data_IF_539075206131
#
_entry.id   IF_539075206131
#
_cell.length_a   1.000
_cell.length_b   1.000
_cell.length_c   1.000
_cell.angle_alpha   90.00
_cell.angle_beta   90.00
_cell.angle_gamma   90.00
#
_symmetry.space_group_name_H-M   'P 1'
#
loop_
_entity.id
_entity.type
_entity.pdbx_description
1 polymer ?
#
# COMPACT_ATOMS: atom_id res chain seq x y z
N UNK A 1 32.81 22.59 4.49
CA UNK A 1 33.38 21.57 5.34
C UNK A 1 32.22 20.46 5.65
N UNK A 2 32.38 18.75 5.46
CA UNK A 2 31.52 17.97 5.28
C UNK A 2 31.40 18.00 7.26
N UNK A 3 30.04 17.78 7.39
CA UNK A 3 29.87 17.12 8.97
C UNK A 3 30.21 16.22 9.23
N UNK A 4 31.09 15.98 10.56
CA UNK A 4 31.50 14.89 10.76
C UNK A 4 30.71 14.41 11.56
N UNK A 5 30.41 13.25 11.49
CA UNK A 5 29.76 12.44 12.07
C UNK A 5 30.37 11.13 12.85
N UNK A 6 29.92 10.87 14.29
CA UNK A 6 30.41 9.96 14.91
C UNK A 6 30.27 8.27 14.53
N UNK A 7 31.29 7.89 14.89
CA UNK A 7 31.33 6.28 14.30
C UNK A 7 30.06 5.36 15.01
N UNK A 8 29.62 4.85 13.90
CA UNK A 8 28.41 4.23 14.47
C UNK A 8 28.74 2.79 14.95
N UNK A 9 27.46 1.98 16.11
CA UNK A 9 28.24 0.91 16.58
C UNK A 9 28.01 -0.38 15.28
N UNK A 10 29.20 -1.32 15.71
CA UNK A 10 28.83 -2.31 14.73
C UNK A 10 27.75 -2.59 14.06
N UNK A 11 27.48 -2.90 14.97
CA UNK A 11 25.59 -3.60 14.65
C UNK A 11 24.91 -2.73 13.71
N UNK A 12 25.04 -1.64 13.96
CA UNK A 12 23.99 -0.41 13.04
C UNK A 12 24.65 -0.64 11.65
N UNK A 13 25.67 -1.18 11.70
CA UNK A 13 26.55 -0.65 10.02
C UNK A 13 26.68 -2.54 10.10
N UNK A 14 26.34 -3.13 10.05
CA UNK A 14 26.15 -4.77 9.80
C UNK A 14 24.64 -5.12 9.68
N UNK A 15 23.97 -4.41 9.91
CA UNK A 15 22.47 -4.02 9.85
C UNK A 15 21.95 -3.55 8.31
N UNK A 16 22.68 -2.33 8.52
CA UNK A 16 22.54 -1.49 7.19
C UNK A 16 23.08 -2.26 5.97
N UNK A 17 24.08 -2.88 5.73
CA UNK A 17 24.77 -3.80 5.12
C UNK A 17 23.68 -5.23 4.79
N UNK A 18 22.83 -5.33 5.95
CA UNK A 18 22.29 -6.59 5.54
C UNK A 18 20.79 -5.86 5.15
N UNK A 19 20.25 -5.04 5.44
CA UNK A 19 19.53 -4.40 4.30
C UNK A 19 19.66 -4.00 2.46
N UNK A 20 20.96 -3.27 2.72
CA UNK A 20 21.39 -2.98 1.37
C UNK A 20 21.69 -4.42 0.49
N UNK A 21 21.78 -5.37 1.02
CA UNK A 21 22.59 -6.65 0.66
C UNK A 21 21.72 -7.53 1.07
N UNK A 22 20.16 -7.72 0.89
CA UNK A 22 19.18 -8.25 1.17
C UNK A 22 19.03 -9.19 -0.45
N UNK A 23 18.71 -10.57 -0.12
CA UNK A 23 19.18 -11.68 -1.00
C UNK A 23 17.90 -10.93 -2.01
N UNK A 24 16.64 -11.06 -1.84
CA UNK A 24 15.60 -10.38 -2.81
C UNK A 24 15.15 -9.52 -3.27
N UNK A 25 15.63 -8.48 -2.19
CA UNK A 25 15.44 -7.23 -2.57
C UNK A 25 16.45 -6.31 -2.27
N UNK A 26 17.61 -6.73 -2.21
CA UNK A 26 18.91 -5.61 -1.97
C UNK A 26 19.56 -4.98 -3.59
N UNK A 27 20.60 -4.72 -3.35
CA UNK A 27 21.44 -4.50 -4.19
C UNK A 27 22.18 -5.73 -4.84
N UNK A 28 22.70 -6.03 -6.00
CA UNK A 28 23.40 -6.82 -6.59
C UNK A 28 25.18 -7.02 -6.32
N UNK A 29 25.60 -8.05 -5.98
CA UNK A 29 27.17 -8.08 -5.89
C UNK A 29 27.93 -6.87 -6.54
N UNK A 30 27.37 -6.72 -7.95
CA UNK A 30 28.17 -5.62 -8.33
C UNK A 30 27.81 -4.02 -8.51
N UNK A 31 26.54 -4.44 -8.04
CA UNK A 31 25.93 -2.84 -7.97
C UNK A 31 26.71 -2.34 -6.62
N UNK A 32 26.41 -3.18 -5.60
CA UNK A 32 27.68 -2.96 -3.98
C UNK A 32 28.81 -2.92 -4.70
N UNK A 33 30.11 -3.24 -5.76
CA UNK A 33 31.11 -2.96 -5.70
C UNK A 33 31.22 -2.00 -6.83
N UNK A 34 30.26 -1.23 -7.75
CA UNK A 34 30.55 -0.53 -8.09
C UNK A 34 29.99 1.28 -7.25
N UNK A 35 28.79 1.20 -6.38
CA UNK A 35 28.56 1.74 -5.45
C UNK A 35 30.42 2.37 -3.97
N UNK A 36 30.60 0.74 -4.26
CA UNK A 36 32.36 1.27 -2.98
C UNK A 36 33.25 1.71 -4.02
N UNK A 37 33.16 1.82 -5.11
CA UNK A 37 34.10 2.28 -5.96
C UNK A 37 33.46 4.06 -6.36
N UNK A 38 32.40 4.12 -6.28
CA UNK A 38 32.36 5.64 -6.08
C UNK A 38 32.57 6.55 -5.17
N UNK A 39 32.05 5.65 -3.68
CA UNK A 39 32.60 6.46 -2.48
C UNK A 39 33.84 5.91 -2.14
N UNK A 40 35.13 5.61 -2.81
CA UNK A 40 36.16 5.44 -2.13
C UNK A 40 36.37 4.72 -1.66
N UNK A 41 35.48 3.45 -1.25
CA UNK A 41 35.87 2.21 -0.08
C UNK A 41 36.05 1.53 -0.86
N UNK A 42 37.27 0.90 0.02
CA UNK A 42 37.98 -0.69 -0.44
C UNK A 42 37.33 -1.64 -0.35
N UNK A 43 36.67 -2.30 -1.97
CA UNK A 43 36.01 -3.62 -0.94
C UNK A 43 36.70 -4.54 -0.53
N UNK A 44 35.93 -5.05 0.68
CA UNK A 44 36.72 -6.61 1.10
C UNK A 44 36.69 -8.12 0.18
N UNK A 45 38.48 -7.92 0.29
CA UNK A 45 38.31 -9.48 -0.47
C UNK A 45 38.03 -10.35 0.37
N UNK A 46 37.16 -10.87 0.13
CA UNK A 46 37.13 -12.66 -0.09
C UNK A 46 36.24 -13.48 1.13
N UNK A 47 35.36 -14.20 0.45
CA UNK A 47 35.45 -15.30 1.56
C UNK A 47 33.55 -15.42 2.12
N UNK A 48 33.04 -14.60 2.34
CA UNK A 48 31.63 -14.17 2.41
C UNK A 48 30.31 -13.68 1.56
N UNK A 49 28.94 -14.26 2.05
CA UNK A 49 28.01 -13.77 1.11
C UNK A 49 27.87 -11.95 1.14
N UNK A 50 27.08 -11.21 0.03
CA UNK A 50 27.41 -9.84 -0.61
C UNK A 50 27.03 -9.22 0.88
N UNK A 51 26.80 -9.33 2.18
CA UNK A 51 26.05 -8.48 3.55
C UNK A 51 27.38 -8.12 3.57
N UNK A 52 27.80 -9.70 4.49
CA UNK A 52 29.23 -9.56 5.07
C UNK A 52 30.41 -8.48 3.91
N UNK A 53 30.01 -8.71 3.49
CA UNK A 53 31.54 -8.34 2.34
C UNK A 53 31.21 -6.81 2.24
N UNK A 54 29.66 -6.26 2.45
CA UNK A 54 29.49 -4.99 2.67
C UNK A 54 29.61 -4.48 3.68
N UNK A 55 29.40 -5.05 5.04
CA UNK A 55 29.77 -4.55 6.06
C UNK A 55 30.97 -4.73 6.60
N UNK A 56 31.95 -5.79 6.01
CA UNK A 56 33.11 -5.39 6.20
C UNK A 56 34.02 -3.99 5.56
N UNK A 57 33.87 -4.37 4.90
CA UNK A 57 34.71 -2.70 3.73
C UNK A 57 33.70 -1.47 4.47
N UNK A 58 32.72 -1.55 4.81
CA UNK A 58 32.21 -0.41 5.62
C UNK A 58 32.86 -0.32 7.10
N UNK A 59 32.70 -1.08 7.76
CA UNK A 59 33.60 -0.88 8.52
C UNK A 59 34.72 -0.77 9.16
N UNK A 60 35.64 -1.12 7.98
CA UNK A 60 37.25 -1.31 7.93
C UNK A 60 37.24 0.49 7.70
N UNK A 61 36.76 0.84 6.71
CA UNK A 61 36.61 2.33 6.36
C UNK A 61 36.12 3.42 7.47
N UNK A 62 34.89 2.80 8.36
CA UNK A 62 34.81 3.88 9.47
C UNK A 62 35.49 3.74 10.10
N UNK A 63 36.22 2.27 10.77
CA UNK A 63 37.47 2.49 11.37
C UNK A 63 38.52 3.42 11.31
N UNK A 64 38.61 3.22 9.74
CA UNK A 64 39.94 4.08 9.40
C UNK A 64 39.92 5.83 9.58
N UNK A 65 38.65 5.97 9.08
CA UNK A 65 38.20 7.59 9.34
C UNK A 65 38.15 8.19 10.67
N UNK A 66 37.49 7.37 11.59
CA UNK A 66 37.08 8.03 12.86
C UNK A 66 35.88 8.22 12.64
N UNK A 67 34.98 8.17 12.02
CA UNK A 67 34.00 8.88 11.60
C UNK A 67 32.85 7.75 10.25
N UNK A 68 31.45 7.80 10.69
CA UNK A 68 30.37 7.32 9.95
C UNK A 68 30.23 7.84 8.82
N UNK A 69 31.00 8.83 8.26
CA UNK A 69 30.50 9.60 6.78
C UNK A 69 30.88 8.70 5.86
N UNK A 70 31.69 8.01 5.73
CA UNK A 70 31.75 6.53 4.36
C UNK A 70 30.40 5.97 4.24
N UNK A 71 29.51 5.44 5.55
CA UNK A 71 28.54 4.60 5.52
C UNK A 71 27.18 5.51 5.26
N UNK A 72 26.92 6.83 5.65
CA UNK A 72 26.56 7.84 4.91
C UNK A 72 26.20 7.90 3.50
N UNK A 73 27.52 8.28 3.28
CA UNK A 73 27.64 8.45 1.19
C UNK A 73 27.41 7.01 1.09
N UNK A 74 27.81 6.12 1.46
CA UNK A 74 27.16 4.61 0.86
C UNK A 74 25.90 4.89 0.30
N UNK A 75 25.02 5.01 1.99
CA UNK A 75 23.59 4.93 1.81
C UNK A 75 23.04 6.16 0.92
N UNK A 76 23.48 7.35 1.06
CA UNK A 76 23.40 8.32 0.07
C UNK A 76 23.16 8.36 -1.35
N UNK A 77 24.22 7.43 -1.92
CA UNK A 77 24.45 6.78 -3.28
C UNK A 77 23.74 5.66 -3.86
N UNK A 78 23.61 4.95 -2.47
CA UNK A 78 22.34 3.81 -2.68
C UNK A 78 21.21 4.03 -2.71
N UNK A 79 20.70 4.92 -2.35
CA UNK A 79 19.01 5.76 -2.42
C UNK A 79 19.11 6.82 -3.13
N UNK A 80 20.31 6.84 -4.03
CA UNK A 80 19.52 8.00 -5.21
C UNK A 80 18.39 7.46 -5.81
N UNK A 81 17.22 8.61 -5.55
CA UNK A 81 16.28 8.56 -6.32
C UNK A 81 16.51 7.93 -7.69
N UNK A 82 17.19 8.52 -8.58
CA UNK A 82 17.64 8.30 -9.95
C UNK A 82 17.45 6.69 -10.22
N UNK A 83 18.15 5.79 -9.67
CA UNK A 83 18.41 4.05 -9.43
C UNK A 83 17.14 3.71 -9.50
N UNK A 84 15.39 4.36 -8.77
CA UNK A 84 14.80 3.49 -8.85
C UNK A 84 13.28 4.30 -9.57
N UNK A 85 13.36 4.48 -10.80
CA UNK A 85 12.98 5.27 -11.57
C UNK A 85 11.67 4.03 -12.50
N UNK A 86 12.12 3.18 -12.18
CA UNK A 86 11.74 2.09 -13.06
C UNK A 86 10.97 1.36 -12.12
N UNK A 87 11.80 1.10 -10.69
CA UNK A 87 11.12 0.44 -9.46
C UNK A 87 10.74 1.46 -8.20
N UNK A 88 9.59 2.47 -8.01
CA UNK A 88 9.36 3.11 -7.06
C UNK A 88 9.07 2.46 -5.73
N UNK A 89 8.66 1.51 -5.82
CA UNK A 89 7.99 0.44 -4.63
C UNK A 89 9.38 -0.12 -4.37
N UNK A 90 10.38 -0.15 -4.75
CA UNK A 90 11.85 -1.09 -4.16
C UNK A 90 12.31 0.52 -3.26
N UNK A 91 12.58 1.42 -4.02
CA UNK A 91 12.47 2.87 -3.10
C UNK A 91 12.08 2.87 -1.67
N UNK A 92 10.58 2.86 -1.64
CA UNK A 92 9.85 2.72 -0.18
C UNK A 92 9.73 2.22 0.54
N UNK A 93 10.08 0.56 -0.01
CA UNK A 93 10.43 -0.86 0.73
C UNK A 93 11.87 -0.15 1.53
N UNK A 94 13.19 -0.01 0.51
CA UNK A 94 14.27 -0.23 1.37
C UNK A 94 14.60 1.17 1.87
N UNK A 95 13.59 2.08 2.02
CA UNK A 95 13.70 3.66 2.61
C UNK A 95 13.40 3.33 4.28
N UNK A 96 12.44 2.10 4.33
CA UNK A 96 11.67 1.59 5.74
C UNK A 96 12.60 0.80 6.26
N UNK A 97 13.60 -0.02 5.36
CA UNK A 97 14.03 -0.91 6.51
C UNK A 97 15.33 -0.71 6.89
N UNK A 98 15.73 0.73 5.96
CA UNK A 98 17.16 1.39 6.58
C UNK A 98 16.18 2.37 7.29
N UNK A 99 15.25 2.94 7.58
CA UNK A 99 15.08 3.79 8.80
C UNK A 99 14.44 2.72 9.45
N UNK A 100 14.36 1.50 9.93
CA UNK A 100 14.06 0.46 11.37
C UNK A 100 15.17 0.32 11.73
N UNK A 101 16.62 0.92 11.26
CA UNK A 101 17.79 0.73 11.68
C UNK A 101 18.34 1.95 11.95
N UNK A 102 18.33 3.09 11.05
CA UNK A 102 18.98 4.38 11.24
C UNK A 102 18.50 5.27 12.35
N UNK A 103 16.63 4.90 13.33
CA UNK A 103 16.34 5.73 13.95
C UNK A 103 17.20 5.40 15.69
N UNK A 104 17.88 4.07 15.09
CA UNK A 104 18.99 3.78 16.44
C UNK A 104 19.97 5.01 16.67
N UNK A 105 19.88 5.15 15.44
CA UNK A 105 21.34 6.40 15.70
C UNK A 105 20.59 7.95 15.60
N UNK A 106 19.39 8.19 15.56
CA UNK A 106 18.70 9.20 15.26
C UNK A 106 18.86 9.74 13.83
N UNK A 107 19.15 9.00 12.78
CA UNK A 107 18.58 8.88 11.48
C UNK A 107 17.58 9.22 10.75
N UNK A 108 17.82 9.41 9.71
CA UNK A 108 16.58 8.80 8.62
C UNK A 108 16.72 8.87 6.88
N UNK A 109 16.10 8.46 6.41
CA UNK A 109 16.42 8.74 4.47
C UNK A 109 14.90 9.42 4.43
N UNK A 110 15.26 10.58 3.89
CA UNK A 110 14.22 11.42 3.65
C UNK A 110 13.94 11.05 1.54
N UNK A 111 12.59 11.46 1.42
CA UNK A 111 12.25 11.19 0.04
C UNK A 111 12.91 11.34 -0.87
N UNK A 112 14.08 12.33 -0.70
CA UNK A 112 15.06 12.81 -1.42
C UNK A 112 16.06 11.44 -1.67
N UNK A 113 15.76 10.21 -0.92
CA UNK A 113 16.93 9.46 -0.45
C UNK A 113 18.50 10.21 0.09
N UNK A 114 18.24 10.99 0.68
CA UNK A 114 19.30 11.83 1.55
C UNK A 114 18.98 11.20 2.96
N UNK A 115 20.22 10.77 3.58
CA UNK A 115 20.39 11.11 5.34
C UNK A 115 20.23 12.58 5.81
N UNK A 116 19.11 12.20 6.75
CA UNK A 116 18.80 13.78 7.61
C UNK A 116 18.39 13.20 9.00
N UNK A 117 18.75 14.14 10.04
CA UNK A 117 17.88 14.22 11.48
C UNK A 117 16.27 13.25 11.45
N UNK A 118 16.51 12.73 12.00
CA UNK A 118 14.90 12.05 12.71
C UNK A 118 14.98 11.81 14.34
N UNK A 119 13.85 11.24 14.73
CA UNK A 119 13.91 10.79 15.93
C UNK A 119 14.31 9.41 16.28
N UNK A 120 14.67 9.58 17.52
CA UNK A 120 15.48 8.20 18.00
C UNK A 120 15.04 6.92 18.81
N UNK A 121 14.85 5.85 18.38
CA UNK A 121 14.02 4.69 19.31
C UNK A 121 15.06 4.15 19.67
N UNK A 122 14.39 3.50 21.10
CA UNK A 122 15.09 2.23 22.27
C UNK A 122 15.12 1.15 21.62
N UNK A 123 13.45 1.06 21.58
CA UNK A 123 12.29 -0.12 21.23
C UNK A 123 12.60 -0.60 19.52
N UNK A 124 12.43 -2.05 19.59
CA UNK A 124 12.35 -2.33 18.55
C UNK A 124 10.85 -1.85 17.85
N UNK A 125 9.55 -1.78 18.28
CA UNK A 125 8.35 -1.27 18.71
C UNK A 125 8.38 0.23 18.34
N UNK A 126 9.54 1.04 18.57
CA UNK A 126 9.63 2.43 18.00
C UNK A 126 9.98 2.66 16.84
N UNK A 127 11.18 1.98 16.51
CA UNK A 127 11.51 1.55 15.19
C UNK A 127 10.51 1.54 14.13
N UNK A 128 9.57 0.67 14.30
CA UNK A 128 8.68 -0.06 13.43
C UNK A 128 7.88 1.11 13.39
N UNK A 129 7.45 1.98 14.40
CA UNK A 129 6.81 3.26 14.40
C UNK A 129 7.08 4.06 12.75
N UNK A 130 8.71 4.45 13.52
CA UNK A 130 9.26 5.48 12.61
C UNK A 130 9.29 4.80 11.12
N UNK A 131 9.28 3.62 10.85
CA UNK A 131 9.76 3.33 9.38
C UNK A 131 8.57 2.69 8.49
N UNK A 132 7.14 2.22 9.17
CA UNK A 132 6.29 2.04 8.25
C UNK A 132 5.97 3.49 6.87
N UNK A 133 6.33 2.68 6.18
CA UNK A 133 6.22 3.38 4.80
C UNK A 133 4.67 2.76 4.31
N UNK A 134 4.25 1.67 4.45
CA UNK A 134 2.91 1.14 3.92
C UNK A 134 1.93 2.18 4.48
N UNK A 135 2.23 2.47 5.89
CA UNK A 135 1.25 3.47 6.23
C UNK A 135 1.30 4.76 5.58
N UNK A 136 2.85 5.38 5.16
CA UNK A 136 2.77 6.77 4.33
C UNK A 136 2.66 6.31 2.60
N UNK A 137 2.25 5.43 1.99
CA UNK A 137 2.07 4.72 1.05
C UNK A 137 0.61 4.82 0.55
N UNK A 138 0.21 4.31 1.66
CA UNK A 138 -1.82 3.71 1.87
C UNK A 138 -2.32 5.79 1.79
N UNK A 139 -1.29 6.56 2.95
CA UNK A 139 -1.62 7.80 2.32
C UNK A 139 -1.57 8.92 1.67
N UNK A 140 -0.53 8.13 1.00
CA UNK A 140 -0.37 9.02 -0.17
C UNK A 140 -1.13 8.70 -1.81
N UNK A 141 -1.69 7.27 -1.88
CA UNK A 141 -2.18 6.74 -2.49
C UNK A 141 -4.03 7.54 -2.01
N UNK A 142 -3.88 8.27 -1.43
CA UNK A 142 -5.21 8.73 -0.76
C UNK A 142 -6.28 7.65 0.21
N UNK A 143 -5.57 6.62 0.50
CA UNK A 143 -6.39 5.62 0.79
C UNK A 143 -7.33 5.80 1.60
N UNK A 144 -8.53 5.63 1.57
CA UNK A 144 -9.37 6.12 2.66
C UNK A 144 -9.34 6.56 3.73
N UNK A 145 -9.57 7.01 5.10
CA UNK A 145 -9.65 6.60 6.38
C UNK A 145 -9.82 5.70 7.19
N UNK A 146 -10.97 5.08 6.75
CA UNK A 146 -11.63 4.11 7.35
C UNK A 146 -10.48 2.86 7.20
N UNK A 147 -9.78 2.43 6.08
CA UNK A 147 -9.37 1.87 5.76
C UNK A 147 -7.70 1.74 6.97
N UNK A 148 -7.24 3.04 6.80
CA UNK A 148 -6.22 3.60 7.74
C UNK A 148 -6.15 3.13 9.11
N UNK A 149 -7.62 3.27 9.66
CA UNK A 149 -8.00 2.84 10.80
C UNK A 149 -7.59 1.11 11.53
N UNK A 150 -7.73 0.67 10.07
CA UNK A 150 -7.75 -0.86 10.45
C UNK A 150 -6.43 -1.59 10.36
N UNK A 151 -5.50 -0.87 9.59
CA UNK A 151 -4.42 -1.12 9.33
C UNK A 151 -3.21 -0.03 10.07
N UNK A 152 -3.26 -0.60 11.61
CA UNK A 152 -2.49 0.21 12.85
C UNK A 152 -1.18 -0.52 12.54
N UNK A 153 -0.77 0.35 13.47
CA UNK A 153 0.88 0.27 12.74
C UNK A 153 1.33 -1.10 13.71
N UNK A 154 1.04 -1.92 14.76
CA UNK A 154 1.08 -3.27 15.20
C UNK A 154 1.06 -4.35 13.49
N UNK A 155 0.09 -4.07 13.39
CA UNK A 155 -0.98 -4.89 11.79
C UNK A 155 0.31 -4.91 10.73
N UNK A 156 0.45 -3.51 10.52
CA UNK A 156 1.58 -3.12 9.46
C UNK A 156 2.77 -3.80 9.56
N UNK A 157 3.45 -3.75 11.02
CA UNK A 157 4.69 -4.40 10.90
C UNK A 157 4.88 -5.70 10.78
N UNK A 158 3.49 -6.35 11.26
CA UNK A 158 3.60 -7.97 11.19
C UNK A 158 3.89 -8.72 9.83
N UNK A 159 2.89 -7.98 8.56
CA UNK A 159 2.75 -8.37 7.88
C UNK A 159 1.80 -8.03 6.48
N UNK A 160 2.00 -7.66 5.48
CA UNK A 160 1.23 -7.22 4.54
C UNK A 160 -0.01 -7.77 4.01
N UNK A 161 0.51 -9.11 3.92
CA UNK A 161 -0.89 -10.29 4.21
C UNK A 161 -1.96 -10.20 5.21
N UNK A 162 -0.90 -9.65 6.64
CA UNK A 162 -2.33 -9.62 7.63
C UNK A 162 -2.95 -7.85 7.45
N UNK A 163 -2.36 -6.91 6.92
CA UNK A 163 -2.66 -5.34 6.87
C UNK A 163 -3.99 -5.83 5.48
N UNK A 164 -3.65 -6.47 4.63
CA UNK A 164 -4.52 -6.80 3.26
C UNK A 164 -5.81 -7.28 4.35
N UNK A 165 -5.88 -8.62 5.04
CA UNK A 165 -6.74 -9.03 5.89
C UNK A 165 -7.80 -7.99 6.80
N UNK A 166 -7.13 -6.95 7.22
CA UNK A 166 -7.47 -6.10 8.18
C UNK A 166 -8.02 -5.18 7.87
N UNK A 167 -7.46 -4.64 6.31
CA UNK A 167 -8.18 -3.85 5.87
C UNK A 167 -9.59 -4.40 4.70
N UNK A 168 -10.00 -5.01 4.39
CA UNK A 168 -11.11 -6.13 4.06
C UNK A 168 -12.22 -6.16 5.09
N UNK A 169 -11.56 -5.96 6.33
CA UNK A 169 -12.62 -5.75 7.48
C UNK A 169 -12.99 -4.47 7.88
N UNK A 170 -12.66 -3.48 7.18
CA UNK A 170 -13.28 -2.33 7.29
C UNK A 170 -14.45 -2.25 6.16
N UNK A 171 -14.07 -2.80 5.01
CA UNK A 171 -15.48 -3.01 4.04
C UNK A 171 -16.87 -3.75 4.84
N UNK A 172 -16.19 -4.72 5.46
CA UNK A 172 -17.82 -5.47 6.07
C UNK A 172 -17.73 -5.11 7.12
N UNK A 173 -17.17 -4.23 8.02
CA UNK A 173 -17.78 -3.07 9.42
C UNK A 173 -18.63 -2.25 8.69
N UNK A 174 -18.15 -1.28 7.34
CA UNK A 174 -18.79 0.08 6.94
C UNK A 174 -20.29 -0.75 6.35
N UNK A 175 -20.25 -1.19 5.56
CA UNK A 175 -21.47 -2.51 5.10
C UNK A 175 -22.58 -2.68 6.26
N UNK A 176 -22.26 -2.84 7.33
CA UNK A 176 -22.84 -3.00 8.55
C UNK A 176 -23.60 -1.72 9.47
N UNK A 177 -22.54 -1.08 9.32
CA UNK A 177 -22.61 0.64 9.95
C UNK A 177 -23.69 1.08 9.32
N UNK A 178 -23.65 1.05 7.56
CA UNK A 178 -24.62 1.45 6.47
C UNK A 178 -26.19 0.86 6.61
N UNK A 179 -26.39 -0.53 6.53
CA UNK A 179 -27.20 -1.23 6.50
C UNK A 179 -27.80 -1.94 7.86
N UNK A 180 -27.39 -1.65 8.91
CA UNK A 180 -27.91 -1.83 10.31
C UNK A 180 -27.23 -3.41 9.70
N UNK A 181 -27.67 -4.51 9.28
CA UNK A 181 -27.52 -5.77 9.13
C UNK A 181 -26.32 -6.34 9.89
N UNK A 182 -26.39 -7.42 10.89
CA UNK A 182 -25.37 -7.89 11.98
C UNK A 182 -24.84 -9.10 11.06
N UNK A 183 -24.91 -9.29 9.89
CA UNK A 183 -24.63 -10.78 9.32
C UNK A 183 -23.41 -10.16 8.92
N UNK A 184 -22.11 -11.61 8.58
CA UNK A 184 -21.09 -11.60 7.89
C UNK A 184 -20.71 -12.87 6.71
N UNK A 185 -19.80 -12.65 6.42
CA UNK A 185 -18.97 -13.08 5.06
C UNK A 185 -20.23 -12.41 3.64
N UNK A 186 -20.12 -13.74 3.02
CA UNK A 186 -21.02 -13.68 1.69
C UNK A 186 -22.16 -12.95 1.75
N UNK A 187 -22.74 -13.63 3.08
CA UNK A 187 -24.67 -13.19 3.30
C UNK A 187 -24.36 -11.40 3.68
N UNK A 188 -23.48 -10.95 4.04
CA UNK A 188 -23.81 -9.44 4.70
C UNK A 188 -23.67 -8.74 3.20
N UNK A 189 -22.66 -9.05 2.42
CA UNK A 189 -22.70 -8.72 0.67
C UNK A 189 -23.93 -8.86 0.18
N UNK A 190 -24.55 -10.24 0.19
CA UNK A 190 -25.87 -10.10 -0.34
C UNK A 190 -27.18 -9.87 0.05
N UNK A 191 -27.27 -9.76 1.39
CA UNK A 191 -28.24 -8.65 1.92
C UNK A 191 -28.06 -7.19 1.46
N UNK A 192 -26.99 -6.71 2.13
CA UNK A 192 -26.60 -5.27 1.64
C UNK A 192 -26.95 -4.87 -0.01
N UNK A 193 -26.35 -5.37 -1.08
CA UNK A 193 -25.84 -5.03 -2.25
C UNK A 193 -26.64 -5.99 -3.32
N UNK A 194 -27.00 -7.00 -3.05
CA UNK A 194 -27.62 -7.93 -4.14
C UNK A 194 -28.95 -8.93 -3.49
N UNK A 195 -29.62 -7.93 -2.97
CA UNK A 195 -31.40 -8.73 -1.92
C UNK A 195 -31.95 -9.13 -3.58
N UNK A 196 -31.62 -9.70 -4.33
CA UNK A 196 -32.32 -10.56 -5.22
C UNK A 196 -33.23 -9.66 -5.99
N UNK A 197 -34.32 -9.43 -6.32
CA UNK A 197 -35.46 -8.46 -7.04
C UNK A 197 -35.68 -7.68 -6.59
N UNK A 198 -35.28 -6.81 -4.93
CA UNK A 198 -35.16 -5.60 -4.53
C UNK A 198 -33.96 -4.37 -4.80
N UNK A 199 -34.72 -3.40 -4.30
CA UNK A 199 -33.09 -2.53 -4.43
C UNK A 199 -31.97 -2.61 -3.29
N UNK A 200 -30.88 -2.22 -3.44
CA UNK A 200 -29.49 -2.68 -2.51
C UNK A 200 -29.66 -2.07 -1.66
N UNK A 201 -29.91 -2.09 -0.76
CA UNK A 201 -29.81 -1.19 0.92
C UNK A 201 -28.67 -0.20 1.00
N UNK A 202 -27.47 -0.43 0.40
CA UNK A 202 -25.95 0.10 0.08
C UNK A 202 -26.14 0.42 -1.31
N UNK A 203 -26.24 1.75 -2.03
CA UNK A 203 -25.98 1.66 -3.47
C UNK A 203 -24.14 2.30 -3.02
N UNK A 204 -23.71 1.80 -4.02
CA UNK A 204 -22.11 2.25 -4.43
C UNK A 204 -22.15 2.98 -5.87
N UNK A 205 -23.51 3.32 -6.27
CA UNK A 205 -23.13 4.00 -7.64
C UNK A 205 -24.65 4.48 -7.74
N UNK A 206 -25.10 4.97 -8.99
CA UNK A 206 -26.60 5.75 -9.10
C UNK A 206 -27.36 4.43 -9.52
N UNK A 207 -26.82 3.03 -9.75
CA UNK A 207 -27.71 1.94 -10.10
C UNK A 207 -28.12 2.04 -11.79
N UNK A 208 -27.68 3.06 -12.49
CA UNK A 208 -28.10 3.40 -14.01
C UNK A 208 -27.95 1.97 -14.75
N UNK A 209 -27.08 1.02 -14.49
CA UNK A 209 -26.45 0.48 -15.29
C UNK A 209 -27.28 -0.91 -14.94
N UNK A 210 -27.84 -2.10 -15.41
CA UNK A 210 -28.58 -3.10 -15.43
C UNK A 210 -27.19 -4.08 -14.98
N UNK A 211 -28.11 -5.09 -13.87
CA UNK A 211 -26.97 -6.13 -13.52
C UNK A 211 -26.68 -7.01 -15.06
N UNK A 212 -25.00 -6.82 -14.90
CA UNK A 212 -24.33 -7.76 -16.46
C UNK A 212 -24.99 -9.35 -16.21
N UNK A 213 -25.77 -9.92 -14.76
CA UNK A 213 -25.96 -11.05 -15.02
C UNK A 213 -26.83 -11.33 -15.37
N UNK A 214 -27.65 -10.32 -15.94
CA UNK A 214 -29.54 -10.76 -16.72
C UNK A 214 -29.11 -11.43 -18.26
N UNK A 215 -27.61 -12.19 -18.81
CA UNK A 215 -27.89 -12.72 -19.94
C UNK A 215 -27.51 -14.18 -19.88
N UNK A 216 -27.88 -14.98 -19.01
CA UNK A 216 -27.61 -16.71 -18.56
C UNK A 216 -29.29 -17.13 -18.62
N UNK A 217 -29.70 -16.76 -19.38
CA UNK A 217 -31.07 -17.23 -19.85
C UNK A 217 -30.87 -19.07 -20.61
N UNK A 218 -30.83 -20.38 -19.56
CA UNK A 218 -30.71 -21.40 -19.85
C UNK A 218 -31.15 -21.53 -20.87
N UNK A 219 -30.77 -21.79 -22.15
CA UNK A 219 -31.13 -22.09 -23.13
C UNK A 219 -32.08 -23.26 -23.29
N UNK A 220 -33.59 -23.36 -22.95
CA UNK A 220 -34.59 -24.38 -22.80
C UNK A 220 -34.56 -24.39 -24.75
N UNK A 221 -34.43 -25.87 -25.02
CA UNK A 221 -34.68 -26.22 -26.40
C UNK A 221 -35.93 -25.68 -26.98
N UNK A 222 -36.05 -25.31 -28.39
CA UNK A 222 -37.05 -24.67 -28.87
C UNK A 222 -38.33 -25.72 -28.84
N UNK A 223 -39.41 -25.51 -28.74
CA UNK A 223 -40.77 -26.30 -29.22
C UNK A 223 -41.86 -25.00 -29.82
N UNK A 224 -41.66 -25.09 -31.08
CA UNK A 224 -42.38 -24.21 -31.94
C UNK A 224 -44.22 -24.40 -31.42
N UNK A 225 -44.69 -23.75 -31.30
CA UNK A 225 -46.39 -23.70 -31.89
C UNK A 225 -46.86 -22.48 -30.93
N UNK A 226 -47.52 -21.62 -31.56
CA UNK A 226 -48.64 -21.41 -32.57
C UNK A 226 -49.05 -20.11 -32.55
N UNK A 227 -49.23 -19.70 -33.74
CA UNK A 227 -49.81 -18.13 -34.07
C UNK A 227 -51.13 -18.29 -33.37
N UNK A 228 -51.55 -17.20 -33.13
CA UNK A 228 -52.56 -15.94 -32.81
C UNK A 228 -52.39 -14.52 -33.20
N UNK A 229 -52.48 -13.87 -33.78
CA UNK A 229 -53.60 -12.67 -34.41
C UNK A 229 -53.61 -11.73 -33.66
N UNK A 230 -53.21 -10.43 -33.88
CA UNK A 230 -53.64 -9.27 -33.32
C UNK A 230 -55.17 -8.55 -33.95
N UNK A 231 -56.03 -8.09 -33.39
CA UNK A 231 -55.29 -6.11 -33.12
C UNK A 231 -56.21 -4.80 -32.55
N UNK A 232 -55.07 -4.20 -32.02
CA UNK A 232 -55.82 -2.61 -31.99
C UNK A 232 -56.87 -1.84 -31.40
N UNK A 233 -56.33 -1.01 -30.50
CA UNK A 233 -56.55 0.31 -30.02
C UNK A 233 -55.78 1.35 -29.59
N UNK A 234 -55.94 2.83 -30.77
CA UNK A 234 -55.06 3.81 -30.00
C UNK A 234 -56.29 4.97 -28.83
N UNK A 235 -55.20 5.42 -27.66
CA UNK A 235 -55.85 6.04 -26.73
C UNK A 235 -56.54 7.21 -27.39
N UNK A 236 -57.81 7.69 -26.57
CA UNK A 236 -58.74 8.72 -26.47
C UNK A 236 -58.07 9.86 -25.62
N UNK A 237 -57.97 11.19 -26.29
CA UNK A 237 -57.26 12.19 -25.75
C UNK A 237 -58.74 12.81 -24.57
N UNK A 238 -58.01 13.89 -23.87
CA UNK A 238 -58.78 14.75 -22.48
C UNK A 238 -59.37 15.91 -22.59
N UNK A 239 -59.97 16.30 -21.85
CA UNK A 239 -61.44 17.18 -21.99
C UNK A 239 -61.84 17.63 -23.06
N UNK A 240 -63.31 18.48 -22.86
CA UNK A 240 -63.34 19.36 -21.06
C UNK A 240 -64.70 19.78 -20.59
N UNK A 241 -65.30 19.99 -19.36
CA UNK A 241 -66.56 20.24 -18.61
C UNK A 241 -66.86 21.18 -17.48
N UNK A 242 -66.50 22.20 -17.39
CA UNK A 242 -66.89 23.43 -16.54
C UNK A 242 -68.94 23.75 -16.53
N UNK A 243 -68.97 24.14 -15.70
CA UNK A 243 -70.31 24.60 -14.89
C UNK A 243 -70.10 24.75 -13.55
N UNK A 244 -69.90 25.63 -12.43
CA UNK A 244 -70.98 26.45 -12.04
C UNK A 244 -72.16 26.23 -11.86
N UNK A 245 -72.32 26.86 -9.77
CA UNK A 245 -72.09 27.67 -9.21
C UNK A 245 -72.64 27.40 -7.69
N UNK A 246 -72.10 27.71 -6.62
CA UNK A 246 -73.11 28.12 -5.58
C UNK A 246 -71.96 29.45 -4.56
N UNK A 247 -72.31 30.26 -4.31
CA UNK A 247 -71.92 31.78 -3.66
C UNK A 247 -72.99 32.03 -2.26
N UNK A 248 -72.81 31.76 -0.89
CA UNK A 248 -72.79 32.94 -0.08
C UNK A 248 -72.68 32.04 1.23
#
# INVERSE_FOLDING_TARGET
MATRHEPWPATVVTAVAGVLGDTAHGLTGREIGQLLAVVKVPDADGGGNKRDRLAAALLAQQARQGASNCVITFIKEAMAPVRYVQQPHTFSRRQDDLNEVLVHVGLRINDKGQVARGPTAATLSEAARHASSLRAELRRRSTHPQVLRYCTLEILAKNPSHASLEAVKSVADRLRQLSGQGLDGARLVDAVLMPGHGTARVAINANATGPELCGVRRRRPRQRRQCCLRPGRPPVAVMPGRRRVGVR
#
